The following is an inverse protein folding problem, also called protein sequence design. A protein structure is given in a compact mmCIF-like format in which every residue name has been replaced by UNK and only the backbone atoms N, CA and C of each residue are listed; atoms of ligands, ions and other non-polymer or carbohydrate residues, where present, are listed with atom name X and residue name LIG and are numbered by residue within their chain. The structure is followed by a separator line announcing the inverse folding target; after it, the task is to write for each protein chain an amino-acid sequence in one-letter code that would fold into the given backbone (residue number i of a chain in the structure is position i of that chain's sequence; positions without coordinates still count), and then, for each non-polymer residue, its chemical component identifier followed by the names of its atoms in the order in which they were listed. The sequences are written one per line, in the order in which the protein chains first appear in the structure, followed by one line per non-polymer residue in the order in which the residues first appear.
data_IF_998897146972
#
_entry.id   IF_998897146972
#
_cell.length_a   1.000
_cell.length_b   1.000
_cell.length_c   1.000
_cell.angle_alpha   90.00
_cell.angle_beta   90.00
_cell.angle_gamma   90.00
#
_symmetry.space_group_name_H-M   'P 1'
#
loop_
_entity.id
_entity.type
_entity.pdbx_description
1 polymer ?
#
# COMPACT_ATOMS: atom_id res chain seq x y z
N UNK A 1 7.12 16.80 2.85
CA UNK A 1 7.09 16.89 4.12
C UNK A 1 8.40 17.51 5.16
N UNK A 2 7.88 17.55 6.44
CA UNK A 2 9.31 18.12 7.06
C UNK A 2 8.39 16.97 8.43
N UNK A 3 9.71 16.69 9.22
CA UNK A 3 9.69 16.02 10.54
C UNK A 3 9.18 17.42 11.21
N UNK A 4 7.98 17.53 12.27
CA UNK A 4 7.75 17.98 13.32
C UNK A 4 7.61 17.55 14.38
N UNK A 5 8.58 18.36 15.88
CA UNK A 5 8.60 17.49 17.48
C UNK A 5 7.32 17.62 17.53
N UNK A 6 6.96 16.97 18.78
CA UNK A 6 5.81 16.92 19.17
C UNK A 6 5.51 17.54 19.98
N UNK A 7 6.82 18.53 21.13
CA UNK A 7 6.46 20.02 22.03
C UNK A 7 7.16 20.67 20.52
N UNK A 8 5.91 22.41 21.13
CA UNK A 8 6.44 23.09 20.18
C UNK A 8 8.10 23.73 20.32
N UNK A 9 8.29 24.47 19.84
CA UNK A 9 9.40 25.52 20.23
C UNK A 9 9.17 26.86 20.95
N UNK A 10 9.68 26.98 21.80
CA UNK A 10 8.80 28.33 22.95
C UNK A 10 10.40 29.11 23.05
N UNK A 11 10.29 30.32 23.81
CA UNK A 11 10.96 31.49 24.30
C UNK A 11 12.09 30.32 25.07
N UNK A 12 13.28 30.52 24.72
CA UNK A 12 14.28 29.64 25.44
C UNK A 12 14.63 27.97 25.21
N UNK A 13 13.83 27.52 24.45
CA UNK A 13 14.31 26.23 23.54
C UNK A 13 15.23 26.42 22.46
N UNK A 14 16.21 25.37 22.55
CA UNK A 14 16.89 24.88 21.44
C UNK A 14 16.92 23.45 21.28
N UNK A 15 17.48 23.45 19.53
CA UNK A 15 16.83 22.08 18.98
C UNK A 15 18.21 22.10 17.84
N UNK A 16 18.78 21.01 18.32
CA UNK A 16 19.89 21.04 17.18
C UNK A 16 20.28 19.66 16.34
N UNK A 17 19.51 19.84 14.81
CA UNK A 17 19.36 18.78 14.03
C UNK A 17 20.48 18.43 13.40
N UNK A 18 20.65 17.43 12.89
CA UNK A 18 22.01 17.30 12.01
C UNK A 18 21.14 15.66 10.57
N UNK A 19 21.27 15.99 10.00
CA UNK A 19 20.25 15.51 9.00
C UNK A 19 21.26 14.87 7.12
N UNK A 20 20.92 14.20 6.97
CA UNK A 20 21.72 14.01 5.09
C UNK A 20 20.51 14.10 4.35
N UNK A 21 20.44 14.67 3.63
CA UNK A 21 18.98 14.89 2.11
C UNK A 21 20.17 14.19 1.18
N UNK A 22 19.25 12.74 0.40
CA UNK A 22 19.78 12.24 -0.74
C UNK A 22 18.34 12.75 -1.92
N UNK A 23 19.54 13.28 -3.10
CA UNK A 23 18.28 13.53 -4.62
C UNK A 23 18.80 12.22 -5.19
N UNK A 24 18.46 11.37 -5.35
CA UNK A 24 18.91 9.87 -6.69
C UNK A 24 16.58 9.63 -7.08
N UNK A 25 17.58 8.73 -7.84
CA UNK A 25 16.09 8.41 -8.45
C UNK A 25 15.41 7.12 -7.95
N UNK A 26 16.64 6.54 -7.06
CA UNK A 26 15.84 5.46 -6.16
C UNK A 26 16.51 5.45 -4.24
N UNK A 27 15.98 4.95 -3.85
CA UNK A 27 15.90 5.01 -2.10
C UNK A 27 17.56 4.65 -2.21
N UNK A 28 18.04 5.26 -1.40
CA UNK A 28 19.86 5.16 -1.24
C UNK A 28 20.11 3.58 -0.51
N UNK A 29 18.94 3.61 0.64
CA UNK A 29 19.15 2.46 1.59
C UNK A 29 17.89 1.29 1.83
N UNK A 30 18.12 0.75 0.59
CA UNK A 30 17.02 -0.10 0.12
C UNK A 30 16.50 -1.34 1.41
N UNK A 31 15.49 -1.24 2.20
CA UNK A 31 15.27 -2.65 2.99
C UNK A 31 15.27 -3.77 2.29
N UNK A 32 14.64 -4.64 3.50
CA UNK A 32 14.73 -6.04 2.56
C UNK A 32 13.45 -6.11 2.29
N UNK A 33 12.04 -5.80 2.69
CA UNK A 33 10.49 -6.01 1.94
C UNK A 33 10.76 -5.44 0.57
N UNK A 34 9.84 -6.23 -0.15
CA UNK A 34 9.32 -5.81 -0.90
C UNK A 34 8.50 -3.85 -1.33
N UNK A 35 8.32 -3.53 -2.05
CA UNK A 35 8.15 -1.67 -1.86
C UNK A 35 6.94 -1.52 -2.66
N UNK A 36 6.08 -0.48 -2.51
CA UNK A 36 5.08 -0.35 -3.93
C UNK A 36 5.75 0.02 -4.77
N UNK A 37 5.21 -0.47 -5.89
CA UNK A 37 6.21 0.31 -7.58
C UNK A 37 4.90 0.86 -7.76
N UNK A 38 3.79 0.56 -7.85
CA UNK A 38 2.57 1.22 -8.25
C UNK A 38 1.04 0.67 -7.59
N UNK A 39 0.33 2.35 -7.66
CA UNK A 39 -0.92 2.61 -7.32
C UNK A 39 -1.69 2.40 -8.58
N UNK A 40 -2.71 2.10 -9.01
CA UNK A 40 -3.60 1.79 -9.91
C UNK A 40 -5.07 1.76 -9.18
N UNK A 41 -6.50 2.18 -9.31
CA UNK A 41 -7.40 2.62 -9.00
C UNK A 41 -8.56 2.94 -10.30
N UNK A 42 -9.83 2.48 -9.46
CA UNK A 42 -10.68 2.44 -11.12
C UNK A 42 -12.23 2.18 -10.02
N UNK A 43 -12.85 2.35 -10.95
CA UNK A 43 -14.75 1.80 -10.99
C UNK A 43 -14.36 0.18 -10.93
N UNK A 44 -15.31 -0.19 -9.28
CA UNK A 44 -15.11 -1.71 -8.41
C UNK A 44 -16.44 -2.04 -9.34
N UNK A 45 -16.74 -3.56 -8.49
CA UNK A 45 -17.54 -4.72 -9.91
C UNK A 45 -16.33 -5.70 -10.13
N UNK A 46 -17.86 -6.52 -10.08
CA UNK A 46 -17.47 -7.62 -10.85
C UNK A 46 -17.22 -7.36 -13.06
N UNK A 47 -15.93 -7.75 -13.30
CA UNK A 47 -16.43 -7.73 -14.88
C UNK A 47 -17.51 -8.78 -15.45
N UNK A 48 -18.18 -7.32 -16.72
CA UNK A 48 -19.31 -8.83 -17.47
C UNK A 48 -20.74 -8.46 -16.83
N UNK A 49 -20.80 -7.25 -15.39
CA UNK A 49 -21.87 -7.50 -14.29
C UNK A 49 -22.03 -5.52 -14.91
N UNK A 50 -23.33 -5.58 -14.21
CA UNK A 50 -23.62 -4.11 -13.80
C UNK A 50 -22.54 -3.59 -12.83
N UNK A 51 -22.06 -1.86 -13.12
CA UNK A 51 -21.22 -1.58 -12.14
C UNK A 51 -22.05 -1.44 -10.64
N UNK A 52 -21.79 -1.76 -9.20
CA UNK A 52 -22.28 -1.07 -8.48
C UNK A 52 -21.72 0.20 -8.24
N UNK A 53 -22.75 1.38 -7.50
CA UNK A 53 -22.12 2.47 -7.02
C UNK A 53 -21.67 2.42 -5.98
N UNK A 54 -20.79 3.70 -5.51
CA UNK A 54 -20.04 3.73 -4.35
C UNK A 54 -18.58 2.71 -4.23
N UNK A 55 -18.71 2.00 -5.06
CA UNK A 55 -17.10 0.92 -5.52
C UNK A 55 -16.26 1.16 -6.21
N UNK A 56 -15.17 1.25 -5.27
CA UNK A 56 -13.58 1.36 -6.19
C UNK A 56 -12.81 0.61 -5.65
N UNK A 57 -11.88 0.00 -7.43
CA UNK A 57 -11.22 -1.22 -6.77
C UNK A 57 -9.44 -0.38 -6.85
N UNK A 58 -9.05 -1.32 -6.30
CA UNK A 58 -7.92 -0.90 -6.08
C UNK A 58 -6.66 -2.26 -6.44
N UNK A 59 -5.33 -1.41 -7.13
CA UNK A 59 -4.67 -2.55 -8.27
C UNK A 59 -3.60 -2.44 -7.16
N UNK A 60 -3.01 -2.88 -6.18
CA UNK A 60 -1.53 -1.90 -5.40
C UNK A 60 -0.45 -3.13 -5.83
N UNK A 61 0.63 -2.84 -6.82
CA UNK A 61 1.60 -4.07 -7.23
C UNK A 61 2.81 -3.59 -6.06
N UNK A 62 3.61 -4.66 -5.49
CA UNK A 62 4.85 -4.56 -5.19
C UNK A 62 5.72 -5.33 -5.55
N UNK A 63 7.23 -4.98 -5.32
CA UNK A 63 8.55 -5.63 -6.02
C UNK A 63 9.12 -5.74 -5.11
N UNK A 64 10.65 -7.25 -4.88
CA UNK A 64 11.12 -7.28 -3.99
C UNK A 64 11.58 -8.36 -3.59
N UNK A 65 12.97 -8.63 -3.04
CA UNK A 65 13.59 -9.65 -2.98
C UNK A 65 12.47 -10.83 -2.21
N UNK A 66 12.04 -10.53 -0.70
CA UNK A 66 10.99 -11.01 -0.02
C UNK A 66 10.15 -11.90 -0.79
N UNK A 67 9.63 -11.30 -1.99
CA UNK A 67 8.37 -11.86 -2.93
C UNK A 67 9.15 -13.03 -3.66
N UNK A 68 10.16 -13.04 -4.16
CA UNK A 68 10.83 -13.72 -4.92
C UNK A 68 11.07 -14.95 -4.16
N UNK A 69 10.85 -15.40 -2.99
CA UNK A 69 10.83 -16.59 -2.12
C UNK A 69 9.88 -17.27 -1.96
N UNK A 70 8.95 -16.68 -2.47
CA UNK A 70 7.28 -17.46 -2.66
C UNK A 70 6.75 -18.60 -3.31
N UNK A 71 6.93 -19.53 -2.38
CA UNK A 71 6.78 -20.73 -3.21
C UNK A 71 5.98 -20.80 -4.20
N UNK A 72 5.85 -21.92 -5.23
CA UNK A 72 5.26 -21.93 -6.34
C UNK A 72 3.89 -22.23 -5.71
N UNK A 73 2.62 -21.98 -6.20
CA UNK A 73 1.28 -22.11 -5.71
C UNK A 73 0.86 -21.75 -4.47
N UNK A 74 1.58 -21.07 -3.99
CA UNK A 74 1.23 -19.95 -2.62
C UNK A 74 0.89 -18.89 -2.71
N UNK A 75 0.14 -18.65 -2.51
CA UNK A 75 -0.64 -16.79 -2.25
C UNK A 75 -0.09 -15.88 -1.25
N UNK A 76 0.47 -14.86 -1.08
CA UNK A 76 0.33 -13.63 0.21
C UNK A 76 -0.86 -13.37 0.50
N UNK A 77 -0.81 -13.18 1.71
CA UNK A 77 -2.57 -12.66 2.49
C UNK A 77 -2.04 -11.07 1.99
N UNK A 78 -3.16 -10.39 1.48
CA UNK A 78 -3.24 -8.95 1.61
C UNK A 78 -3.83 -8.66 2.79
N UNK A 79 -3.35 -8.23 3.98
CA UNK A 79 -3.97 -7.87 4.95
C UNK A 79 -4.08 -6.06 5.31
N UNK A 80 -5.24 -5.92 4.85
CA UNK A 80 -5.91 -4.48 4.56
C UNK A 80 -6.74 -4.39 6.24
N UNK A 81 -6.92 -3.14 6.06
CA UNK A 81 -7.40 -2.29 7.51
C UNK A 81 -8.05 -1.11 6.18
N UNK A 82 -9.07 -0.28 7.04
CA UNK A 82 -9.69 0.69 6.45
C UNK A 82 -10.25 1.52 7.78
N UNK A 83 -10.08 2.88 7.82
CA UNK A 83 -10.84 3.96 9.11
C UNK A 83 -12.22 3.52 8.55
N UNK A 84 -12.65 3.38 7.53
CA UNK A 84 -14.54 2.90 7.27
C UNK A 84 -13.93 2.54 5.68
N UNK A 85 -15.68 1.70 5.97
CA UNK A 85 -16.22 1.02 4.93
C UNK A 85 -15.70 -0.62 4.78
N UNK A 86 -15.81 -1.14 3.80
CA UNK A 86 -15.58 -2.87 3.58
C UNK A 86 -15.16 -3.13 2.55
N UNK A 87 -14.43 -4.13 2.80
CA UNK A 87 -13.53 -4.67 1.54
C UNK A 87 -14.42 -5.72 0.93
N UNK A 88 -13.62 -6.16 -0.76
CA UNK A 88 -14.45 -7.75 -1.57
C UNK A 88 -14.04 -7.67 -2.61
N UNK A 89 -13.87 -8.43 -2.80
CA UNK A 89 -12.79 -9.19 -3.92
C UNK A 89 -11.25 -9.07 -3.97
N UNK A 90 -11.00 -9.19 -2.68
CA UNK A 90 -9.80 -9.08 -2.45
C UNK A 90 -8.60 -10.45 -2.79
N UNK A 91 -7.72 -10.34 -3.36
CA UNK A 91 -6.65 -11.52 -3.96
C UNK A 91 -5.82 -11.06 -4.04
N UNK A 92 -4.68 -11.89 -4.19
CA UNK A 92 -3.11 -11.76 -4.67
C UNK A 92 -2.71 -12.72 -6.08
N UNK A 93 -1.97 -12.33 -6.37
CA UNK A 93 -1.51 -12.86 -7.78
C UNK A 93 0.29 -12.12 -8.39
N UNK A 94 1.30 -12.68 -8.72
CA UNK A 94 2.09 -12.41 -9.44
C UNK A 94 1.79 -11.90 -10.78
N UNK A 95 2.54 -10.92 -11.12
CA UNK A 95 2.29 -10.25 -11.92
C UNK A 95 2.53 -11.50 -13.39
N UNK A 96 1.91 -11.39 -14.14
CA UNK A 96 2.45 -12.05 -15.87
C UNK A 96 3.48 -11.23 -16.62
N UNK A 97 4.50 -11.04 -15.92
CA UNK A 97 5.60 -9.80 -16.61
C UNK A 97 6.79 -10.38 -16.88
N UNK A 98 6.76 -11.65 -16.02
CA UNK A 98 8.31 -12.78 -16.11
C UNK A 98 8.73 -11.50 -15.13
N UNK A 99 8.82 -10.66 -14.26
CA UNK A 99 9.70 -10.69 -13.65
C UNK A 99 9.31 -11.40 -12.17
N UNK A 100 10.61 -11.74 -11.12
CA UNK A 100 10.52 -12.60 -10.27
C UNK A 100 10.21 -11.67 -8.98
N UNK A 101 9.37 -11.79 -8.20
CA UNK A 101 8.90 -11.27 -6.92
C UNK A 101 8.09 -9.92 -7.35
N UNK A 102 7.24 -9.58 -8.35
CA UNK A 102 6.80 -8.87 -8.71
C UNK A 102 5.25 -9.34 -8.82
N UNK A 103 4.30 -8.93 -7.40
CA UNK A 103 3.38 -9.07 -6.96
C UNK A 103 2.06 -7.97 -6.69
N UNK A 104 0.66 -8.29 -7.26
CA UNK A 104 -0.51 -7.25 -6.76
C UNK A 104 -1.30 -8.21 -6.13
N UNK A 105 -1.95 -7.13 -5.08
CA UNK A 105 -2.75 -7.13 -4.81
C UNK A 105 -4.05 -5.94 -5.08
N UNK A 106 -5.39 -7.49 -5.41
CA UNK A 106 -6.43 -6.23 -6.09
C UNK A 106 -7.71 -6.60 -4.70
N UNK A 107 -8.07 -5.44 -4.61
CA UNK A 107 -9.26 -5.22 -3.76
C UNK A 107 -10.48 -4.23 -3.84
N UNK A 108 -11.54 -4.17 -3.60
CA UNK A 108 -12.85 -3.17 -4.09
C UNK A 108 -13.33 -3.00 -2.36
N UNK A 109 -13.00 -1.24 -2.47
CA UNK A 109 -13.68 -1.28 -1.47
C UNK A 109 -15.28 -0.11 -1.56
N UNK A 110 -16.00 -0.49 -1.13
CA UNK A 110 -17.08 0.23 -0.48
C UNK A 110 -17.50 1.10 0.20
N UNK A 111 -17.83 1.84 0.25
CA UNK A 111 -18.27 3.30 1.47
C UNK A 111 -18.90 4.10 0.75
N UNK A 112 -19.43 4.92 2.08
CA UNK A 112 -20.82 5.74 1.94
C UNK A 112 -20.01 7.23 2.43
N UNK A 113 -20.48 8.62 1.96
CA UNK A 113 -20.56 9.56 2.36
C UNK A 113 -19.08 9.79 1.67
N UNK A 114 -18.63 11.59 1.50
CA UNK A 114 -17.73 12.43 1.06
C UNK A 114 -16.43 12.32 1.85
N UNK A 115 -16.62 11.70 3.29
CA UNK A 115 -15.12 11.79 4.18
C UNK A 115 -14.30 11.27 3.99
N UNK A 116 -12.97 11.56 4.00
CA UNK A 116 -11.53 10.87 3.38
C UNK A 116 -12.02 9.23 4.37
N UNK A 117 -11.06 7.83 3.38
CA UNK A 117 -10.77 7.05 3.73
C UNK A 117 -9.07 6.53 3.91
N UNK A 118 -8.72 6.46 5.39
CA UNK A 118 -7.39 6.23 5.17
C UNK A 118 -7.33 4.40 5.19
N UNK A 119 -6.32 4.15 4.44
CA UNK A 119 -6.41 2.57 3.81
C UNK A 119 -4.82 2.14 4.34
N UNK A 120 -4.43 1.08 4.82
CA UNK A 120 -3.33 0.29 5.55
C UNK A 120 -3.41 -1.15 4.32
N UNK A 121 -2.26 -1.29 3.42
CA UNK A 121 -2.21 -2.44 3.03
C UNK A 121 -0.47 -3.65 3.20
N UNK A 122 -0.48 -4.64 3.02
CA UNK A 122 0.53 -4.98 3.59
C UNK A 122 0.75 -6.48 3.05
N UNK A 123 1.40 -7.32 2.45
CA UNK A 123 1.59 -8.70 1.93
C UNK A 123 2.28 -9.41 3.18
N UNK A 124 1.57 -10.56 3.72
CA UNK A 124 2.62 -11.50 4.23
C UNK A 124 2.04 -12.82 4.23
N UNK A 125 3.08 -13.85 4.35
CA UNK A 125 2.87 -15.13 4.46
C UNK A 125 3.31 -16.13 5.18
N UNK A 126 1.94 -16.66 6.39
CA UNK A 126 1.77 -17.11 7.85
C UNK A 126 2.34 -15.62 8.33
N UNK A 127 3.19 -15.91 9.16
CA UNK A 127 3.81 -14.98 9.94
C UNK A 127 5.20 -13.92 9.12
N UNK A 128 5.10 -14.02 8.36
CA UNK A 128 6.10 -13.41 7.82
C UNK A 128 5.71 -12.24 6.76
N UNK A 129 5.91 -10.85 7.46
CA UNK A 129 5.52 -10.38 6.77
C UNK A 129 6.50 -9.85 5.30
N UNK A 130 5.84 -9.22 3.74
CA UNK A 130 6.93 -9.88 2.74
C UNK A 130 6.91 -8.13 2.56
N UNK A 131 6.17 -7.72 2.12
CA UNK A 131 6.07 -5.85 1.75
C UNK A 131 6.48 -4.94 3.20
N UNK A 132 6.38 -3.77 2.28
CA UNK A 132 5.93 -2.42 3.26
C UNK A 132 4.81 -2.63 3.43
N UNK A 133 4.31 -1.56 4.70
CA UNK A 133 2.98 -0.97 4.55
C UNK A 133 2.71 0.52 3.75
N UNK A 134 1.84 -0.30 2.45
CA UNK A 134 1.20 1.02 1.73
C UNK A 134 -0.10 1.82 2.65
N UNK A 135 0.49 2.46 3.00
CA UNK A 135 -0.91 3.52 3.58
C UNK A 135 -1.16 4.50 2.46
N UNK A 136 -2.67 4.58 1.81
CA UNK A 136 -3.41 5.40 1.09
C UNK A 136 -4.20 6.12 1.78
N UNK A 137 -4.75 7.68 1.37
CA UNK A 137 -5.83 8.30 1.59
C UNK A 137 -7.04 8.70 0.39
N UNK A 138 -8.12 7.71 0.66
CA UNK A 138 -8.79 7.69 -0.56
C UNK A 138 -9.84 8.52 -0.24
N UNK A 139 -10.27 9.58 -1.20
CA UNK A 139 -11.45 10.60 -1.03
C UNK A 139 -12.35 10.42 -2.19
N UNK A 140 -13.59 10.01 -1.54
CA UNK A 140 -14.82 9.44 -2.65
C UNK A 140 -15.45 11.00 -2.95
N UNK A 141 -15.81 10.98 -4.46
CA UNK A 141 -16.29 11.86 -5.16
C UNK A 141 -17.58 11.49 -5.45
#
# INVERSE_FOLDING_TARGET
AMWVPEKPAGPGTDYRLRYRLHWLADEPYPGELAHCVATRFGNGGRPGQTRPQGVRKFVVEFQGRTLEKVPFNTFPEAVLSSSRGTFSNIFTEAVPDGMAGHWRAQFDLTVEGAEPVDMRLYLRLGEQTLTESWLYQYHPS
#
